data_IF_329819452178
#
_entry.id   IF_329819452178
#
_cell.length_a   1.000
_cell.length_b   1.000
_cell.length_c   1.000
_cell.angle_alpha   90.00
_cell.angle_beta   90.00
_cell.angle_gamma   90.00
#
_symmetry.space_group_name_H-M   'P 1'
#
loop_
_entity.id
_entity.type
_entity.pdbx_description
1 polymer ?
#
# COMPACT_ATOMS: atom_id res chain seq x y z
N UNK A 1 -44.62 -42.87 15.40
CA UNK A 1 -43.47 -43.12 13.83
C UNK A 1 -43.08 -41.94 13.33
N UNK A 2 -43.91 -41.48 12.76
CA UNK A 2 -43.73 -40.34 11.36
C UNK A 2 -43.70 -38.79 12.12
N UNK A 3 -44.22 -38.26 13.14
CA UNK A 3 -43.31 -37.08 14.41
C UNK A 3 -41.61 -37.52 14.12
N UNK A 4 -41.44 -38.61 14.24
CA UNK A 4 -39.54 -38.92 15.20
C UNK A 4 -38.96 -38.60 13.50
N UNK A 5 -39.40 -39.83 12.18
CA UNK A 5 -38.84 -39.50 11.24
C UNK A 5 -39.28 -38.06 10.47
N UNK A 6 -40.05 -37.00 10.82
CA UNK A 6 -40.24 -35.98 10.35
C UNK A 6 -39.13 -34.36 11.19
N UNK A 7 -38.91 -35.05 12.54
CA UNK A 7 -37.85 -34.46 13.48
C UNK A 7 -36.25 -34.85 12.68
N UNK A 8 -36.20 -35.90 12.39
CA UNK A 8 -34.42 -36.26 12.05
C UNK A 8 -34.62 -35.93 10.38
N UNK A 9 -35.54 -35.79 9.56
CA UNK A 9 -35.38 -35.16 8.56
C UNK A 9 -35.20 -33.50 8.64
N UNK A 10 -35.89 -33.15 9.62
CA UNK A 10 -35.80 -30.91 9.75
C UNK A 10 -34.67 -30.65 10.13
N UNK A 11 -33.76 -31.82 11.65
CA UNK A 11 -32.35 -31.80 11.34
C UNK A 11 -31.44 -32.08 10.58
N UNK A 12 -31.58 -32.57 9.89
CA UNK A 12 -30.92 -33.31 8.95
C UNK A 12 -30.30 -31.49 7.70
N UNK A 13 -31.55 -31.31 7.71
CA UNK A 13 -32.32 -29.81 6.79
C UNK A 13 -31.32 -28.76 7.43
N UNK A 14 -31.42 -28.90 8.82
CA UNK A 14 -31.17 -27.37 9.42
C UNK A 14 -29.11 -27.87 9.66
N UNK A 15 -29.06 -29.00 9.72
CA UNK A 15 -27.51 -29.09 9.37
C UNK A 15 -26.84 -28.75 8.15
N UNK A 16 -27.85 -29.49 7.39
CA UNK A 16 -26.93 -28.59 5.87
C UNK A 16 -27.39 -27.03 5.42
N UNK A 17 -28.10 -26.48 5.90
CA UNK A 17 -28.31 -24.74 5.95
C UNK A 17 -27.67 -24.38 7.04
N UNK A 18 -26.88 -24.75 7.83
CA UNK A 18 -25.93 -24.11 9.03
C UNK A 18 -24.48 -24.49 8.52
N UNK A 19 -24.40 -25.23 7.42
CA UNK A 19 -23.01 -25.61 6.98
C UNK A 19 -23.10 -24.46 5.20
N UNK A 20 -24.08 -24.19 4.41
CA UNK A 20 -24.35 -23.42 3.81
C UNK A 20 -24.25 -22.28 4.16
N UNK A 21 -24.36 -21.76 5.40
CA UNK A 21 -24.45 -20.58 5.92
C UNK A 21 -22.70 -20.05 6.51
N UNK A 22 -22.55 -21.12 7.11
CA UNK A 22 -20.88 -20.79 7.46
C UNK A 22 -20.28 -20.85 6.14
N UNK A 23 -20.08 -21.72 4.88
CA UNK A 23 -19.28 -21.40 3.83
C UNK A 23 -19.95 -20.31 3.36
N UNK A 24 -20.51 -19.70 3.18
CA UNK A 24 -21.01 -18.45 2.77
C UNK A 24 -20.59 -17.40 3.65
N UNK A 25 -20.47 -17.33 4.83
CA UNK A 25 -19.87 -16.25 6.05
C UNK A 25 -18.46 -15.97 5.98
N UNK A 26 -18.24 -17.24 5.36
CA UNK A 26 -16.15 -17.19 5.86
C UNK A 26 -15.73 -16.82 3.44
N UNK A 27 -16.74 -16.93 3.29
CA UNK A 27 -16.01 -16.32 1.72
C UNK A 27 -16.29 -14.81 1.73
N UNK A 28 -17.39 -14.39 2.21
CA UNK A 28 -17.63 -13.02 2.62
C UNK A 28 -16.38 -12.42 3.13
N UNK A 29 -15.81 -12.85 4.53
CA UNK A 29 -14.99 -12.54 4.95
C UNK A 29 -13.56 -12.50 4.39
N UNK A 30 -13.51 -13.73 3.53
CA UNK A 30 -11.88 -13.60 2.77
C UNK A 30 -12.44 -12.95 1.59
N UNK A 31 -13.23 -12.48 1.10
CA UNK A 31 -13.38 -11.61 0.01
C UNK A 31 -12.96 -10.28 0.28
N UNK A 32 -13.55 -9.99 1.81
CA UNK A 32 -13.67 -8.47 2.53
C UNK A 32 -12.21 -8.04 2.62
N UNK A 33 -11.29 -8.99 3.15
CA UNK A 33 -9.91 -9.19 3.30
C UNK A 33 -8.74 -8.29 2.36
N UNK A 34 -8.92 -9.29 1.01
CA UNK A 34 -8.52 -9.53 0.19
C UNK A 34 -8.44 -8.01 -0.29
N UNK A 35 -9.73 -7.55 -0.49
CA UNK A 35 -10.57 -6.37 -1.06
C UNK A 35 -9.56 -5.06 -0.99
N UNK A 36 -9.47 -5.32 0.87
CA UNK A 36 -9.02 -4.38 1.66
C UNK A 36 -7.19 -4.34 1.38
N UNK A 37 -6.63 -5.22 1.54
CA UNK A 37 -4.92 -5.48 1.14
C UNK A 37 -4.42 -5.15 -0.05
N UNK A 38 -5.40 -5.37 -1.36
CA UNK A 38 -5.40 -5.25 -2.69
C UNK A 38 -4.98 -3.30 -2.87
N UNK A 39 -6.46 -3.02 -2.02
CA UNK A 39 -6.87 -1.31 -2.29
C UNK A 39 -5.76 -0.66 -1.30
N UNK A 40 -5.23 -1.15 -0.64
CA UNK A 40 -3.97 -0.96 0.34
C UNK A 40 -2.34 -0.84 -0.72
N UNK A 41 -2.41 -1.67 -0.82
CA UNK A 41 -0.88 -1.94 -1.84
C UNK A 41 -1.02 -0.93 -2.71
N UNK A 42 -2.57 -1.01 -4.02
CA UNK A 42 -2.75 -0.05 -4.88
C UNK A 42 -2.40 1.57 -4.81
N UNK A 43 -3.10 1.87 -3.40
CA UNK A 43 -2.71 3.50 -2.58
C UNK A 43 -1.27 3.34 -2.78
N UNK A 44 -0.12 2.82 -1.61
CA UNK A 44 1.06 2.41 -2.20
C UNK A 44 1.81 2.83 -3.05
N UNK A 45 1.39 2.07 -4.47
CA UNK A 45 2.02 2.20 -5.82
C UNK A 45 1.61 2.93 -6.59
N UNK A 46 0.19 3.98 -6.15
CA UNK A 46 0.24 5.49 -6.59
C UNK A 46 0.89 6.26 -5.96
N UNK A 47 1.13 6.70 -4.61
CA UNK A 47 1.80 7.21 -3.83
C UNK A 47 3.31 7.04 -4.16
N UNK A 48 3.79 6.22 -4.21
CA UNK A 48 5.42 5.85 -4.40
C UNK A 48 5.12 6.12 -6.52
N UNK A 49 5.04 5.99 -7.45
CA UNK A 49 4.56 6.77 -8.42
C UNK A 49 4.63 8.18 -8.71
N UNK A 50 3.88 8.89 -7.65
CA UNK A 50 3.87 9.78 -7.74
C UNK A 50 5.28 10.59 -7.06
N UNK A 51 5.88 9.87 -6.46
CA UNK A 51 7.27 10.45 -5.90
C UNK A 51 7.98 10.46 -7.05
N UNK A 52 7.81 9.17 -7.60
CA UNK A 52 9.23 9.01 -8.54
C UNK A 52 9.05 9.77 -9.67
N UNK A 53 7.68 10.55 -10.14
CA UNK A 53 7.27 11.49 -11.15
C UNK A 53 7.93 12.81 -10.61
N UNK A 54 7.51 13.11 -9.58
CA UNK A 54 8.26 14.32 -8.61
C UNK A 54 10.12 14.04 -9.10
N UNK A 55 10.67 13.36 -8.14
CA UNK A 55 12.32 13.26 -8.29
C UNK A 55 12.32 13.01 -9.44
N UNK A 56 11.79 12.60 -10.80
CA UNK A 56 12.64 12.54 -12.02
C UNK A 56 12.50 13.85 -12.53
N UNK A 57 11.09 15.30 -12.20
CA UNK A 57 10.99 15.81 -12.75
C UNK A 57 11.96 16.71 -12.02
N UNK A 58 11.91 16.93 -10.89
CA UNK A 58 13.16 17.33 -10.27
C UNK A 58 15.03 17.17 -10.58
N UNK A 59 15.22 15.98 -10.57
CA UNK A 59 16.67 15.69 -11.15
C UNK A 59 16.57 15.80 -12.87
N UNK A 60 15.50 15.80 -13.69
CA UNK A 60 15.68 16.38 -15.06
C UNK A 60 15.89 17.63 -15.19
N UNK A 61 15.66 18.48 -14.00
CA UNK A 61 16.51 19.74 -14.14
C UNK A 61 18.23 20.14 -13.69
N UNK A 62 19.05 20.39 -14.56
CA UNK A 62 20.17 20.76 -14.62
C UNK A 62 20.55 21.30 -13.43
N UNK A 63 19.82 21.86 -12.98
CA UNK A 63 20.47 23.08 -11.99
C UNK A 63 20.17 22.66 -10.54
N UNK A 64 18.82 21.55 -10.68
CA UNK A 64 18.82 20.88 -9.17
C UNK A 64 19.41 19.54 -9.59
N UNK A 65 20.12 19.00 -10.13
CA UNK A 65 20.81 18.02 -10.72
C UNK A 65 22.44 18.61 -9.63
N UNK A 66 22.97 19.74 -10.46
CA UNK A 66 23.84 20.56 -9.97
C UNK A 66 24.01 20.48 -8.50
N UNK A 67 23.03 21.05 -7.88
CA UNK A 67 22.71 21.29 -6.52
C UNK A 67 22.76 20.42 -5.37
N UNK A 68 21.98 18.81 -6.21
CA UNK A 68 22.68 17.70 -5.57
C UNK A 68 23.89 17.04 -5.55
N UNK A 69 24.49 16.78 -6.73
CA UNK A 69 25.50 16.68 -7.04
C UNK A 69 26.66 18.03 -5.94
N UNK A 70 26.52 19.06 -5.71
CA UNK A 70 26.86 19.81 -4.78
C UNK A 70 26.90 19.35 -3.33
N UNK A 71 25.95 18.37 -2.93
CA UNK A 71 25.38 18.43 -1.14
C UNK A 71 25.60 17.16 -1.66
N UNK A 72 26.19 16.03 -2.43
CA UNK A 72 26.42 14.82 -2.07
C UNK A 72 27.95 14.32 -2.33
N UNK A 73 28.49 15.19 -3.40
CA UNK A 73 29.91 15.12 -3.59
C UNK A 73 31.12 16.18 -3.55
N UNK A 74 30.44 17.08 -2.76
CA UNK A 74 31.39 18.28 -3.19
C UNK A 74 31.65 19.35 -3.95
N UNK A 75 30.32 18.85 -5.02
CA UNK A 75 31.67 18.88 -6.81
C UNK A 75 31.23 20.56 -6.97
N UNK A 76 32.60 20.88 -7.04
CA UNK A 76 32.77 22.85 -6.93
C UNK A 76 33.13 22.54 -8.37
N UNK A 77 32.90 23.97 -9.32
CA UNK A 77 32.94 24.28 -10.57
C UNK A 77 34.25 25.18 -10.54
N UNK A 78 35.02 24.57 -11.46
CA UNK A 78 36.40 25.44 -11.99
C UNK A 78 36.25 27.10 -11.16
N UNK A 79 36.98 27.81 -10.66
CA UNK A 79 36.81 28.68 -10.46
C UNK A 79 35.52 29.38 -9.32
N UNK A 80 35.24 28.49 -8.53
CA UNK A 80 34.12 28.44 -7.20
C UNK A 80 34.83 28.89 -6.06
N UNK A 81 34.50 30.36 -5.53
CA UNK A 81 35.39 30.89 -4.42
C UNK A 81 34.34 30.12 -2.62
N UNK A 82 34.93 29.15 -2.12
CA UNK A 82 33.90 28.78 -0.64
C UNK A 82 34.34 29.53 -0.38
N UNK A 83 32.65 30.49 0.36
CA UNK A 83 32.77 31.36 1.61
C UNK A 83 32.21 30.37 2.74
N UNK A 84 33.25 30.23 3.73
CA UNK A 84 32.46 30.11 5.13
C UNK A 84 32.06 31.49 6.15
N UNK A 85 30.94 31.04 6.44
CA UNK A 85 30.30 32.09 7.20
C UNK A 85 30.23 31.61 8.68
N UNK A 86 31.07 31.81 9.70
CA UNK A 86 31.21 31.83 10.83
C UNK A 86 30.32 33.26 11.81
N UNK A 87 29.35 32.99 11.99
CA UNK A 87 28.59 33.98 12.74
C UNK A 87 29.02 34.32 14.24
N UNK A 88 29.32 35.46 14.48
CA UNK A 88 29.64 36.30 15.30
C UNK A 88 29.04 36.44 16.78
N UNK A 89 29.27 35.82 17.85
CA UNK A 89 28.51 35.89 19.13
C UNK A 89 27.62 36.89 19.38
#
# INVERSE_FOLDING_TARGET
MARRVFSLILLVFIGLLSVQLYRLFFQYRGVGSSLSETEEELAALNTENEKLKADMSYFGNAENLAKEAKSKFDYKRPGEKMMIIVPQR
#
